data_IF_225527404093
#
_entry.id   IF_225527404093
#
_cell.length_a   1.000
_cell.length_b   1.000
_cell.length_c   1.000
_cell.angle_alpha   90.00
_cell.angle_beta   90.00
_cell.angle_gamma   90.00
#
_symmetry.space_group_name_H-M   'P 1'
#
loop_
_entity.id
_entity.type
_entity.pdbx_description
1 polymer ?
#
# COMPACT_ATOMS: atom_id res chain seq x y z
N UNK A 1 -13.78 20.32 -5.99
CA UNK A 1 -13.50 18.96 -5.80
C UNK A 1 -12.31 18.82 -5.99
N UNK A 2 -11.50 18.54 -4.56
CA UNK A 2 -10.37 18.40 -4.22
C UNK A 2 -9.70 17.08 -4.67
N UNK A 3 -9.24 16.93 -6.20
CA UNK A 3 -8.52 15.56 -6.62
C UNK A 3 -7.71 15.38 -5.61
N UNK A 4 -7.77 14.46 -4.86
CA UNK A 4 -6.71 14.08 -3.85
C UNK A 4 -5.08 13.63 -4.94
N UNK A 5 -4.37 14.32 -4.59
CA UNK A 5 -3.06 14.07 -5.31
C UNK A 5 -2.98 12.29 -5.42
N UNK A 6 -2.27 11.38 -6.24
CA UNK A 6 -1.77 10.16 -6.37
C UNK A 6 -1.11 9.81 -5.34
N UNK A 7 -0.17 10.87 -5.10
CA UNK A 7 0.68 10.86 -4.26
C UNK A 7 0.44 10.90 -2.15
N UNK A 8 -0.57 11.55 -2.25
CA UNK A 8 -1.62 11.34 -0.95
C UNK A 8 -2.51 10.46 -0.92
N UNK A 9 -3.18 9.88 -1.65
CA UNK A 9 -3.73 9.00 -2.05
C UNK A 9 -2.54 7.69 -1.37
N UNK A 10 -1.91 7.21 -1.60
CA UNK A 10 -0.85 6.34 -1.25
C UNK A 10 -0.36 6.51 0.00
N UNK A 11 -0.29 8.04 0.18
CA UNK A 11 0.37 8.27 1.70
C UNK A 11 -0.07 8.28 2.46
N UNK A 12 -2.06 8.52 2.17
CA UNK A 12 -3.13 7.61 3.27
C UNK A 12 -3.57 6.12 3.05
N UNK A 13 -2.56 5.30 2.19
CA UNK A 13 -2.77 3.93 2.50
C UNK A 13 -1.76 3.51 3.13
N UNK A 14 -0.85 4.37 3.17
CA UNK A 14 0.36 3.97 4.22
C UNK A 14 0.03 3.84 5.88
N UNK A 15 -0.31 4.87 6.10
CA UNK A 15 -0.93 5.43 7.20
C UNK A 15 -1.54 4.02 7.57
N UNK A 16 -3.06 3.59 6.92
CA UNK A 16 -3.81 2.87 7.18
C UNK A 16 -3.20 1.64 7.56
N UNK A 17 -2.31 1.15 6.43
CA UNK A 17 -1.75 0.01 6.60
C UNK A 17 -0.73 -0.42 8.00
N UNK A 18 0.34 1.07 8.50
CA UNK A 18 1.18 1.11 9.14
C UNK A 18 -0.18 0.74 11.07
N UNK A 19 -1.09 1.52 10.94
CA UNK A 19 -2.00 1.39 12.25
C UNK A 19 -2.60 -0.01 12.17
N UNK A 20 -2.79 -0.29 10.92
CA UNK A 20 -3.49 -2.26 11.07
C UNK A 20 -2.44 -3.05 11.14
N UNK A 21 -0.88 -3.33 10.57
CA UNK A 21 0.27 -3.84 10.50
C UNK A 21 0.74 -3.58 12.13
N UNK A 22 0.43 -3.02 13.40
CA UNK A 22 1.33 -2.24 14.10
C UNK A 22 2.48 -3.46 14.58
N UNK A 23 2.85 -4.71 13.81
CA UNK A 23 3.45 -5.58 14.21
C UNK A 23 4.69 -5.62 13.29
N UNK A 24 4.67 -4.85 12.55
CA UNK A 24 5.65 -5.35 10.58
C UNK A 24 5.95 -3.42 11.30
N UNK A 25 7.80 -3.44 10.76
CA UNK A 25 8.02 -2.06 10.87
C UNK A 25 7.59 -1.27 9.32
N UNK A 26 7.30 0.07 9.96
CA UNK A 26 7.21 0.82 9.36
C UNK A 26 8.13 0.89 7.98
N UNK A 27 9.26 0.80 7.74
CA UNK A 27 10.12 0.34 6.73
C UNK A 27 9.54 -1.26 5.42
N UNK A 28 9.39 -1.36 6.12
CA UNK A 28 8.37 -2.81 5.24
C UNK A 28 7.26 -2.68 5.26
N UNK A 29 6.16 -2.14 5.94
CA UNK A 29 5.59 -1.17 4.72
C UNK A 29 5.26 -0.41 3.89
N UNK A 30 5.93 0.67 4.33
CA UNK A 30 6.20 1.56 3.13
C UNK A 30 7.00 0.70 2.10
N UNK A 31 8.17 -0.04 2.06
CA UNK A 31 8.51 -0.99 0.76
C UNK A 31 7.79 -1.56 0.14
N UNK A 32 6.87 -1.84 1.10
CA UNK A 32 5.55 -2.90 0.31
C UNK A 32 4.79 -2.27 -0.46
N UNK A 33 4.15 -1.30 -0.02
CA UNK A 33 3.23 -0.10 -0.74
C UNK A 33 4.37 0.57 -1.89
N UNK A 34 5.25 0.83 -1.82
CA UNK A 34 6.03 1.31 -2.86
C UNK A 34 6.31 0.41 -3.95
N UNK A 35 6.67 -1.37 -3.52
CA UNK A 35 6.79 -1.90 -4.75
C UNK A 35 5.41 -2.31 -5.60
N UNK A 36 4.57 -2.24 -4.74
CA UNK A 36 2.83 -2.82 -5.44
C UNK A 36 2.27 -1.59 -5.87
N UNK A 37 2.60 0.00 -6.02
CA UNK A 37 2.73 0.94 -6.37
C UNK A 37 3.60 1.10 -7.75
N UNK A 38 4.77 0.57 -7.60
CA UNK A 38 5.80 0.77 -8.94
C UNK A 38 5.29 -0.44 -9.76
N UNK A 39 4.00 -1.41 -9.68
CA UNK A 39 3.67 -2.51 -10.41
C UNK A 39 2.04 -1.79 -11.08
N UNK A 40 1.86 -0.86 -10.86
CA UNK A 40 0.58 -0.20 -11.46
C UNK A 40 1.44 1.50 -12.36
N UNK A 41 2.59 1.67 -11.94
CA UNK A 41 3.08 2.57 -12.82
C UNK A 41 2.59 2.70 -14.50
N UNK A 42 2.36 1.76 -14.72
CA UNK A 42 1.82 1.28 -16.53
C UNK A 42 0.90 1.23 -16.54
N UNK A 43 -0.30 1.28 -15.57
CA UNK A 43 -1.64 1.31 -15.80
C UNK A 43 -2.24 2.42 -16.35
N UNK A 44 -3.11 2.77 -17.21
CA UNK A 44 -3.79 3.57 -17.30
C UNK A 44 -4.80 5.00 -17.09
N UNK A 45 -5.27 3.91 -16.27
CA UNK A 45 -6.45 4.73 -15.01
C UNK A 45 -5.74 4.33 -13.14
N UNK A 46 -5.53 5.65 -12.94
CA UNK A 46 -5.00 6.11 -11.69
C UNK A 46 -5.92 6.09 -10.57
N UNK A 47 -6.80 6.36 -11.14
CA UNK A 47 -8.44 6.22 -9.72
C UNK A 47 -8.04 5.33 -8.99
N UNK A 48 -8.06 4.02 -9.62
CA UNK A 48 -8.09 2.94 -8.45
C UNK A 48 -6.88 2.21 -8.31
N UNK A 49 -5.26 3.28 -8.56
CA UNK A 49 -4.24 2.64 -8.36
C UNK A 49 -3.99 2.67 -6.63
N UNK A 50 -4.45 3.30 -6.13
CA UNK A 50 -4.68 3.82 -4.75
C UNK A 50 -5.08 2.05 -3.73
N UNK A 51 -6.64 2.01 -4.14
CA UNK A 51 -7.37 1.05 -3.99
C UNK A 51 -6.45 -0.58 -3.86
N UNK A 52 -5.95 -0.80 -5.40
CA UNK A 52 -4.87 -1.61 -5.81
C UNK A 52 -3.96 -2.16 -5.25
N UNK A 53 -3.36 -1.02 -5.27
CA UNK A 53 -1.91 -0.90 -4.01
C UNK A 53 -2.13 -1.56 -2.73
N UNK A 54 -2.97 -0.97 -2.14
CA UNK A 54 -3.80 -1.19 -0.60
C UNK A 54 -4.05 -2.67 -0.78
N UNK A 55 -4.69 -3.15 -1.44
CA UNK A 55 -5.38 -4.59 -1.34
C UNK A 55 -3.88 -5.43 -1.38
N UNK A 56 -2.99 -5.19 -2.26
CA UNK A 56 -2.21 -5.86 -2.84
C UNK A 56 -0.80 -5.65 -1.45
N UNK A 57 -0.39 -4.69 -1.12
CA UNK A 57 0.34 -4.41 0.12
C UNK A 57 -0.72 -5.42 1.08
N UNK A 58 -1.76 -5.08 1.64
CA UNK A 58 -2.49 -6.18 2.78
C UNK A 58 -2.34 -7.49 2.65
N UNK A 59 -2.31 -7.97 1.34
CA UNK A 59 -1.97 -9.27 1.03
C UNK A 59 -0.67 -10.27 1.26
N UNK A 60 0.19 -8.92 0.84
CA UNK A 60 1.58 -9.22 1.41
C UNK A 60 2.17 -8.60 2.20
N UNK A 61 1.82 -8.09 3.37
CA UNK A 61 2.14 -7.75 4.73
C UNK A 61 1.18 -8.74 5.82
N UNK A 62 -0.54 -9.46 5.41
CA UNK A 62 -0.69 -10.51 6.01
C UNK A 62 -0.22 -12.03 5.41
N UNK A 63 0.46 -12.02 4.22
CA UNK A 63 1.16 -13.26 4.19
C UNK A 63 2.70 -13.19 4.60
N UNK A 64 3.43 -12.15 5.30
CA UNK A 64 4.77 -11.92 5.22
C UNK A 64 4.32 -12.29 7.20
N UNK A 65 3.51 -12.41 7.74
CA UNK A 65 2.86 -12.86 8.94
C UNK A 65 2.49 -14.34 9.09
N UNK A 66 2.17 -15.17 8.34
CA UNK A 66 1.72 -16.02 8.45
C UNK A 66 3.16 -16.95 8.42
N UNK A 67 3.87 -16.16 7.34
CA UNK A 67 5.48 -17.11 7.22
C UNK A 67 6.21 -17.27 8.30
N UNK A 68 5.93 -16.20 9.37
CA UNK A 68 6.61 -16.11 10.89
C UNK A 68 6.18 -16.65 12.04
N UNK A 69 5.28 -17.91 11.98
CA UNK A 69 4.52 -18.30 12.72
C UNK A 69 5.40 -19.96 12.51
#
# INVERSE_FOLDING_TARGET
MLKIDEGEQIANVEDRLMKRFTEVPAETVSATVAEAHSRFITSTVRDYVALLVERRAHAELQASLHSRG
#
